data_IF_369220359094
#
_entry.id   IF_369220359094
#
_cell.length_a   1.000
_cell.length_b   1.000
_cell.length_c   1.000
_cell.angle_alpha   90.00
_cell.angle_beta   90.00
_cell.angle_gamma   90.00
#
_symmetry.space_group_name_H-M   'P 1'
#
loop_
_entity.id
_entity.type
_entity.pdbx_description
1 polymer ?
#
# COMPACT_ATOMS: atom_id res chain seq x y z
N UNK A 1 -2.96 20.11 11.83
CA UNK A 1 -1.86 20.58 10.48
C UNK A 1 -1.09 20.18 10.99
N UNK A 2 -0.09 19.05 10.42
CA UNK A 2 0.99 18.55 9.99
C UNK A 2 2.33 19.73 9.92
N UNK A 3 3.16 19.01 10.41
CA UNK A 3 4.28 20.55 10.35
C UNK A 3 5.24 19.68 9.18
N UNK A 4 5.51 20.30 8.08
CA UNK A 4 5.59 20.66 6.96
C UNK A 4 5.86 21.56 5.56
N UNK A 5 6.94 22.31 6.66
CA UNK A 5 7.01 23.73 5.88
C UNK A 5 7.75 23.83 4.62
N UNK A 6 8.24 22.55 4.14
CA UNK A 6 8.83 22.70 2.71
C UNK A 6 8.15 21.87 1.72
N UNK A 7 6.74 21.57 1.96
CA UNK A 7 6.08 20.37 1.26
C UNK A 7 5.94 20.66 -0.29
N UNK A 8 5.73 22.19 -0.42
CA UNK A 8 5.35 22.52 -1.60
C UNK A 8 6.63 22.70 -2.56
N UNK A 9 7.62 22.91 -2.11
CA UNK A 9 8.71 22.97 -2.90
C UNK A 9 9.30 21.63 -2.98
N UNK A 10 9.52 20.48 -2.00
CA UNK A 10 9.33 19.40 -2.15
C UNK A 10 8.47 18.34 -3.35
N UNK A 11 7.72 19.04 -3.23
CA UNK A 11 6.29 18.22 -4.41
C UNK A 11 6.81 18.94 -5.85
N UNK A 12 7.04 19.84 -6.15
CA UNK A 12 7.91 20.35 -7.44
C UNK A 12 9.05 19.83 -7.17
N UNK A 13 9.90 20.01 -6.71
CA UNK A 13 11.43 18.86 -6.80
C UNK A 13 11.55 17.79 -7.09
N UNK A 14 10.44 16.87 -6.51
CA UNK A 14 10.14 15.55 -6.69
C UNK A 14 9.35 15.71 -8.03
N UNK A 15 8.78 16.38 -8.37
CA UNK A 15 8.18 16.28 -10.01
C UNK A 15 9.53 16.25 -11.21
N UNK A 16 10.46 17.14 -10.38
CA UNK A 16 11.31 17.20 -11.45
C UNK A 16 12.47 16.12 -11.33
N UNK A 17 12.43 15.35 -10.18
CA UNK A 17 13.73 14.67 -9.88
C UNK A 17 12.51 12.93 -10.86
N UNK A 18 11.37 13.34 -11.07
CA UNK A 18 10.73 11.93 -11.67
C UNK A 18 10.73 12.24 -13.26
N UNK A 19 11.15 13.39 -13.65
CA UNK A 19 11.60 13.81 -15.02
C UNK A 19 12.84 13.83 -15.48
N UNK A 20 13.78 13.54 -14.60
CA UNK A 20 15.38 13.74 -15.01
C UNK A 20 15.29 15.44 -15.33
N UNK A 21 14.87 16.16 -14.56
CA UNK A 21 15.19 17.50 -14.50
C UNK A 21 15.39 18.01 -13.17
N UNK A 22 15.95 17.41 -12.33
CA UNK A 22 16.44 18.01 -10.87
C UNK A 22 17.66 18.54 -10.86
N UNK A 23 18.46 19.33 -11.93
CA UNK A 23 19.79 19.27 -12.40
C UNK A 23 20.70 19.83 -10.75
N UNK A 24 20.27 20.50 -10.08
CA UNK A 24 20.78 21.72 -9.32
C UNK A 24 21.03 20.46 -8.01
N UNK A 25 20.33 19.69 -7.49
CA UNK A 25 20.58 18.94 -6.66
C UNK A 25 20.02 17.91 -6.51
N UNK A 26 20.45 16.81 -5.81
CA UNK A 26 19.62 15.23 -5.40
C UNK A 26 18.34 15.62 -4.51
N UNK A 27 17.63 14.68 -5.05
CA UNK A 27 16.06 14.28 -4.14
C UNK A 27 17.00 13.86 -2.43
N UNK A 28 16.04 14.43 -1.44
CA UNK A 28 17.15 14.04 -0.45
C UNK A 28 15.36 14.39 0.47
N UNK A 29 15.01 13.52 1.04
CA UNK A 29 14.19 13.19 1.84
C UNK A 29 14.90 12.87 3.25
N UNK A 30 14.24 14.03 4.26
CA UNK A 30 14.93 13.52 5.78
C UNK A 30 13.72 13.97 6.74
N UNK A 31 13.59 12.90 7.55
CA UNK A 31 12.75 12.95 8.95
C UNK A 31 13.19 12.86 9.92
N UNK A 32 12.86 13.61 11.35
CA UNK A 32 13.03 13.51 12.31
C UNK A 32 12.08 13.65 13.47
N UNK A 33 12.11 12.69 14.58
CA UNK A 33 11.01 13.53 15.31
C UNK A 33 10.81 14.89 16.31
N UNK A 34 9.60 15.28 16.13
CA UNK A 34 9.28 16.38 16.41
C UNK A 34 9.77 16.59 18.32
N UNK A 35 10.58 16.73 18.75
CA UNK A 35 11.31 17.55 20.10
C UNK A 35 9.78 17.95 21.07
N UNK A 36 8.81 18.82 20.42
CA UNK A 36 7.84 19.60 21.25
C UNK A 36 6.36 18.57 20.89
N UNK A 37 6.74 17.59 20.34
CA UNK A 37 5.18 16.44 20.21
C UNK A 37 4.89 16.14 21.52
N UNK A 38 4.14 16.32 22.49
CA UNK A 38 3.05 15.25 23.45
C UNK A 38 2.55 13.94 22.61
N UNK A 39 3.10 12.94 22.90
CA UNK A 39 2.32 11.91 22.66
C UNK A 39 1.49 11.47 23.04
N UNK A 40 0.20 11.05 22.54
CA UNK A 40 -1.12 10.59 22.88
C UNK A 40 -1.00 9.15 23.01
N UNK A 41 -2.20 8.74 23.98
CA UNK A 41 -2.01 7.24 23.89
C UNK A 41 -3.20 6.74 22.81
N UNK A 42 -3.03 5.55 21.97
CA UNK A 42 -4.01 5.42 20.77
C UNK A 42 -4.19 3.56 20.87
N UNK A 43 -5.28 4.03 21.37
CA UNK A 43 -5.64 2.56 21.77
C UNK A 43 -5.39 1.25 20.50
N UNK A 44 -4.71 0.72 20.74
CA UNK A 44 -4.35 -0.19 19.66
C UNK A 44 -5.71 -1.82 19.64
N UNK A 45 -6.16 -1.54 18.69
CA UNK A 45 -6.78 -3.11 18.34
C UNK A 45 -6.27 -4.63 19.40
N UNK A 46 -7.08 -5.20 19.75
CA UNK A 46 -6.37 -6.89 20.34
C UNK A 46 -6.43 -7.53 19.05
N UNK A 47 -6.98 -7.73 18.33
CA UNK A 47 -6.71 -8.23 16.95
C UNK A 47 -6.37 -7.84 16.15
N UNK A 48 -5.39 -8.43 15.50
CA UNK A 48 -4.59 -8.45 14.49
C UNK A 48 -4.83 -7.34 13.38
N UNK A 49 -5.93 -8.38 12.50
CA UNK A 49 -6.58 -7.90 11.60
C UNK A 49 -7.30 -6.50 11.46
N UNK A 50 -8.34 -5.99 12.74
CA UNK A 50 -8.53 -4.97 12.88
C UNK A 50 -7.43 -3.55 13.31
N UNK A 51 -6.15 -4.25 13.35
CA UNK A 51 -4.99 -3.30 13.00
C UNK A 51 -5.11 -2.42 11.83
N UNK A 52 -4.89 -3.47 10.77
CA UNK A 52 -5.28 -3.50 9.54
C UNK A 52 -6.66 -2.47 8.92
N UNK A 53 -7.56 -2.96 9.05
CA UNK A 53 -8.88 -2.55 8.75
C UNK A 53 -9.81 -1.56 9.69
N UNK A 54 -9.58 -1.25 10.81
CA UNK A 54 -10.51 -0.25 11.60
C UNK A 54 -9.31 0.95 10.98
N UNK A 55 -10.58 1.72 10.42
CA UNK A 55 -10.11 2.79 10.01
C UNK A 55 -9.79 4.09 10.66
N UNK A 56 -10.82 4.31 11.91
CA UNK A 56 -10.61 4.84 12.61
C UNK A 56 -9.14 4.59 13.67
N UNK A 57 -8.86 3.95 13.15
CA UNK A 57 -7.57 3.50 14.38
C UNK A 57 -6.46 3.35 13.69
N UNK A 58 -6.35 3.44 12.11
CA UNK A 58 -5.63 3.41 10.94
C UNK A 58 -5.25 5.31 10.60
N UNK A 59 -6.25 5.75 11.16
CA UNK A 59 -6.16 7.18 10.76
C UNK A 59 -5.22 8.11 11.84
N UNK A 60 -5.92 7.79 13.38
CA UNK A 60 -5.53 8.00 14.18
C UNK A 60 -3.84 7.97 14.35
N UNK A 61 -3.76 6.72 14.41
CA UNK A 61 -2.17 6.07 13.87
C UNK A 61 -1.36 6.66 13.46
N UNK A 62 -2.03 7.22 12.39
CA UNK A 62 -0.90 7.89 11.09
C UNK A 62 -1.05 9.14 11.13
N UNK A 63 -1.77 9.95 11.88
CA UNK A 63 -1.81 11.28 12.46
C UNK A 63 -1.17 11.84 13.35
N UNK A 64 -0.80 10.77 14.10
CA UNK A 64 -0.10 10.84 15.78
C UNK A 64 1.46 10.44 15.14
N UNK A 65 1.79 9.64 13.59
CA UNK A 65 3.22 9.56 13.12
C UNK A 65 3.63 10.76 12.72
N UNK A 66 2.38 11.26 11.72
CA UNK A 66 2.74 12.41 11.28
C UNK A 66 3.31 13.70 11.83
N UNK A 67 2.36 13.83 12.92
CA UNK A 67 2.37 15.21 13.75
C UNK A 67 3.57 15.00 14.85
N UNK A 68 3.99 13.87 14.97
CA UNK A 68 5.19 13.51 15.99
C UNK A 68 6.55 13.83 14.67
N UNK A 69 6.37 13.94 13.51
CA UNK A 69 7.92 13.63 12.71
C UNK A 69 7.79 15.55 12.09
N UNK A 70 8.93 15.78 11.73
CA UNK A 70 9.47 16.66 11.53
C UNK A 70 9.68 16.59 9.71
N UNK A 71 9.71 17.14 8.71
CA UNK A 71 9.74 16.86 7.45
C UNK A 71 10.77 18.14 6.84
N UNK A 72 11.70 17.59 6.47
CA UNK A 72 12.91 18.14 5.47
C UNK A 72 13.10 17.88 4.25
N UNK A 73 13.98 18.62 3.26
CA UNK A 73 14.40 18.41 2.44
C UNK A 73 13.11 18.15 1.18
N UNK A 74 12.93 16.84 0.76
CA UNK A 74 12.03 16.73 -0.09
C UNK A 74 10.91 15.83 0.71
N UNK A 75 10.99 15.81 1.88
CA UNK A 75 10.33 14.69 2.48
C UNK A 75 8.13 15.17 3.06
N UNK A 76 7.96 14.54 1.97
CA UNK A 76 6.48 14.81 2.35
C UNK A 76 5.73 14.49 3.24
N UNK A 77 4.83 14.43 4.16
CA UNK A 77 3.84 13.78 4.76
C UNK A 77 3.09 13.28 4.28
N UNK A 78 2.65 11.61 4.12
CA UNK A 78 2.02 10.66 3.59
C UNK A 78 1.83 9.68 4.58
N UNK A 79 0.36 9.29 3.83
CA UNK A 79 -0.06 7.55 4.60
C UNK A 79 -0.35 6.66 2.96
N UNK A 80 0.25 5.75 3.26
CA UNK A 80 0.15 4.60 2.42
C UNK A 80 -0.91 3.76 3.07
N UNK A 81 -2.33 3.89 2.52
CA UNK A 81 -3.00 2.72 2.92
C UNK A 81 -2.71 1.26 2.68
N UNK A 82 -1.67 0.81 3.94
CA UNK A 82 -1.16 -0.50 3.60
C UNK A 82 -1.75 -1.68 4.00
N UNK A 83 -2.88 -2.38 3.10
CA UNK A 83 -3.51 -3.32 3.09
C UNK A 83 -2.47 -5.16 2.78
N UNK A 84 -0.99 -4.51 3.12
CA UNK A 84 -0.17 -5.61 2.62
C UNK A 84 0.35 -6.58 1.57
N UNK A 85 1.37 -6.41 0.85
CA UNK A 85 1.80 -7.35 -0.15
C UNK A 85 0.63 -7.92 -1.03
N UNK A 86 -0.06 -8.90 0.13
CA UNK A 86 -0.29 -9.86 -1.57
C UNK A 86 -2.50 -9.55 -0.85
N UNK A 87 -2.49 -8.21 -0.78
CA UNK A 87 -3.95 -7.67 -1.34
C UNK A 87 -4.27 -7.78 -3.12
N UNK A 88 -3.40 -7.66 -3.92
CA UNK A 88 -3.67 -8.15 -4.99
C UNK A 88 -4.28 -9.50 -5.00
N UNK A 89 -4.19 -10.48 -4.80
CA UNK A 89 -4.85 -11.70 -4.51
C UNK A 89 -6.13 -12.16 -3.94
N UNK A 90 -6.46 -10.86 -2.82
CA UNK A 90 -7.86 -10.89 -2.21
C UNK A 90 -8.59 -10.14 -3.06
N UNK A 91 -8.04 -9.16 -4.03
CA UNK A 91 -8.77 -8.74 -5.27
C UNK A 91 -9.18 -9.39 -6.09
N UNK A 92 -8.76 -10.62 -6.24
CA UNK A 92 -9.30 -11.73 -7.06
C UNK A 92 -10.00 -13.37 -6.10
N UNK A 93 -10.12 -12.59 -4.43
CA UNK A 93 -10.97 -13.84 -3.84
C UNK A 93 -10.13 -15.00 -3.46
N UNK A 94 -8.44 -14.70 -3.01
CA UNK A 94 -7.93 -15.02 -1.86
C UNK A 94 -8.66 -14.59 -0.45
N UNK A 95 -8.17 -15.50 0.34
CA UNK A 95 -8.49 -15.12 1.41
C UNK A 95 -7.07 -14.30 1.93
N UNK A 96 -7.06 -13.61 2.96
CA UNK A 96 -5.30 -13.40 3.50
C UNK A 96 -5.20 -13.07 5.09
N UNK A 97 -4.38 -13.80 5.34
CA UNK A 97 -4.28 -13.91 6.87
C UNK A 97 -3.07 -13.02 7.27
N UNK A 98 -3.07 -12.28 8.47
CA UNK A 98 -2.53 -10.78 8.43
C UNK A 98 -1.84 -10.92 9.77
N UNK A 99 -0.73 -10.38 10.01
CA UNK A 99 0.38 -10.60 10.99
C UNK A 99 0.30 -9.54 11.40
N UNK A 100 1.49 -9.01 12.53
CA UNK A 100 1.86 -7.57 12.96
C UNK A 100 2.64 -6.85 11.97
N UNK A 101 3.52 -7.40 10.80
CA UNK A 101 4.39 -7.07 9.88
C UNK A 101 3.95 -6.99 8.13
N UNK A 102 2.91 -7.66 8.28
CA UNK A 102 2.69 -8.02 6.77
C UNK A 102 1.33 -9.25 6.65
N UNK A 103 0.75 -9.28 5.24
CA UNK A 103 -0.29 -9.78 4.99
C UNK A 103 0.51 -11.24 4.05
N UNK A 104 -0.49 -12.27 3.91
CA UNK A 104 -0.36 -13.48 3.12
C UNK A 104 -1.36 -13.95 2.07
N UNK A 105 -1.90 -14.25 1.27
CA UNK A 105 -2.50 -14.90 0.77
C UNK A 105 -2.75 -16.62 0.90
N UNK A 106 -3.79 -16.82 1.29
CA UNK A 106 -3.95 -18.58 0.91
C UNK A 106 -3.94 -18.51 -0.52
N UNK A 107 -3.37 -19.18 -1.36
CA UNK A 107 -2.98 -19.02 -2.59
C UNK A 107 -4.29 -20.06 -3.25
N UNK A 108 -4.17 -19.94 -4.03
CA UNK A 108 -5.53 -20.40 -4.87
C UNK A 108 -4.51 -21.33 -5.99
N UNK A 109 -4.56 -22.90 -5.45
CA UNK A 109 -3.68 -23.78 -6.92
C UNK A 109 -5.07 -24.63 -7.01
N UNK A 110 -6.71 -24.42 -7.02
CA UNK A 110 -7.65 -25.18 -7.43
C UNK A 110 -7.84 -25.95 -8.57
N UNK A 111 -7.25 -25.08 -9.21
CA UNK A 111 -7.68 -24.70 -10.71
C UNK A 111 -6.68 -24.28 -11.44
N UNK A 112 -6.44 -25.14 -12.87
CA UNK A 112 -5.33 -24.77 -14.13
C UNK A 112 -5.72 -23.15 -14.32
N UNK A 113 -4.24 -22.88 -15.07
CA UNK A 113 -3.62 -21.74 -15.15
C UNK A 113 -5.01 -20.81 -16.09
N UNK A 114 -5.19 -21.97 -17.43
CA UNK A 114 -6.17 -21.38 -18.29
C UNK A 114 -7.48 -20.58 -17.72
N UNK A 115 -7.75 -20.95 -16.63
CA UNK A 115 -9.77 -20.48 -15.88
C UNK A 115 -9.27 -19.45 -15.23
N UNK A 116 -8.08 -18.75 -14.89
CA UNK A 116 -7.79 -17.36 -14.24
C UNK A 116 -8.32 -16.28 -15.08
N UNK A 117 -8.54 -15.13 -14.96
CA UNK A 117 -8.62 -14.37 -15.67
C UNK A 117 -8.65 -12.76 -14.79
N UNK A 118 -7.34 -12.29 -14.48
CA UNK A 118 -7.11 -11.47 -13.85
C UNK A 118 -7.56 -9.63 -14.68
N UNK A 119 -8.01 -9.86 -16.16
CA UNK A 119 -8.51 -8.77 -16.50
C UNK A 119 -9.28 -8.02 -15.66
N UNK A 120 -10.14 -8.38 -14.43
CA UNK A 120 -10.89 -7.39 -13.53
C UNK A 120 -10.70 -7.73 -12.51
N UNK A 121 -10.28 -7.25 -11.61
CA UNK A 121 -10.77 -7.28 -10.09
C UNK A 121 -12.13 -7.66 -9.67
N UNK A 122 -12.41 -8.25 -8.39
CA UNK A 122 -13.76 -8.90 -8.01
C UNK A 122 -14.36 -6.94 -7.31
N UNK A 123 -14.97 -6.79 -7.71
CA UNK A 123 -15.38 -5.13 -7.14
C UNK A 123 -16.76 -5.07 -5.92
N UNK A 124 -16.80 -6.51 -6.35
CA UNK A 124 -18.01 -6.79 -5.49
C UNK A 124 -17.11 -7.75 -4.02
N UNK A 125 -15.89 -8.16 -3.81
CA UNK A 125 -15.52 -8.60 -2.81
C UNK A 125 -15.20 -8.01 -2.20
N UNK A 126 -14.92 -8.44 -1.08
CA UNK A 126 -14.39 -7.36 0.81
C UNK A 126 -13.54 -6.82 0.31
N UNK A 127 -11.85 -7.33 -0.13
CA UNK A 127 -10.58 -6.71 -0.40
C UNK A 127 -10.98 -5.17 -1.39
N UNK A 128 -11.98 -4.97 -2.56
CA UNK A 128 -12.03 -4.16 -3.51
C UNK A 128 -12.58 -3.04 -2.29
N UNK A 129 -14.12 -3.36 -2.07
CA UNK A 129 -14.79 -2.63 -1.25
C UNK A 129 -14.26 -1.98 0.08
N UNK A 130 -13.42 -3.28 0.98
CA UNK A 130 -12.53 -2.15 2.15
C UNK A 130 -11.21 -1.40 1.72
N UNK A 131 -10.31 -1.61 0.45
CA UNK A 131 -9.60 -0.97 -0.29
C UNK A 131 -10.33 0.44 -0.44
N UNK A 132 -11.58 0.99 -1.27
CA UNK A 132 -12.18 1.95 -1.32
C UNK A 132 -12.63 2.73 -0.60
N UNK A 133 -13.28 1.76 0.76
CA UNK A 133 -13.62 2.43 1.73
C UNK A 133 -12.90 3.31 2.40
N UNK A 134 -11.50 2.60 3.02
CA UNK A 134 -10.69 3.15 3.79
C UNK A 134 -9.72 4.35 2.84
N UNK A 135 -9.57 4.19 1.73
CA UNK A 135 -9.19 5.17 0.63
C UNK A 135 -9.79 6.49 0.48
N UNK A 136 -10.85 6.33 0.68
CA UNK A 136 -11.98 7.33 0.75
C UNK A 136 -11.72 8.26 2.03
N UNK A 137 -12.18 7.62 2.89
CA UNK A 137 -12.00 8.11 4.15
C UNK A 137 -10.33 8.69 4.90
N UNK A 138 -9.36 8.00 4.18
CA UNK A 138 -7.95 8.70 4.80
C UNK A 138 -8.28 9.97 3.66
N UNK A 139 -8.52 10.29 2.36
CA UNK A 139 -8.52 11.22 1.48
C UNK A 139 -9.54 12.37 2.11
N UNK A 140 -11.17 12.17 2.60
CA UNK A 140 -11.73 12.67 3.41
C UNK A 140 -10.67 13.62 4.95
N UNK A 141 -10.37 12.38 5.50
CA UNK A 141 -9.60 13.12 6.98
C UNK A 141 -8.72 13.82 6.11
N UNK A 142 -7.84 13.42 5.54
CA UNK A 142 -6.52 14.62 5.01
C UNK A 142 -6.28 15.62 4.80
N UNK A 143 -7.84 16.12 4.01
CA UNK A 143 -7.96 17.46 4.22
C UNK A 143 -6.49 18.78 4.05
N UNK A 144 -6.40 18.37 3.47
CA UNK A 144 -4.62 18.84 2.34
C UNK A 144 -3.45 18.84 3.45
N UNK A 145 -3.78 18.11 4.74
CA UNK A 145 -2.51 17.87 5.70
C UNK A 145 -1.73 17.07 5.08
N UNK A 146 -1.63 15.75 4.99
CA UNK A 146 -1.12 14.77 4.15
C UNK A 146 -1.36 13.91 2.83
N UNK A 147 -0.41 13.45 1.99
CA UNK A 147 -1.03 12.52 0.53
C UNK A 147 -1.03 11.56 1.15
N UNK A 148 -2.18 10.79 0.34
CA UNK A 148 -2.65 9.56 0.48
C UNK A 148 -2.52 8.94 -0.90
N UNK A 149 -1.22 7.55 -0.61
CA UNK A 149 -1.03 6.84 -1.41
C UNK A 149 -2.03 6.07 -1.60
N UNK A 150 -1.86 4.98 -2.79
CA UNK A 150 -2.24 3.14 -2.73
C UNK A 150 -1.82 2.74 -2.21
N UNK A 151 -2.49 1.76 -1.70
CA UNK A 151 -2.11 0.37 -1.21
C UNK A 151 -1.15 -0.11 -2.17
N UNK A 152 -0.31 -0.85 -1.58
CA UNK A 152 1.26 -1.66 -1.75
C UNK A 152 0.09 -2.65 -3.15
N UNK A 153 0.24 -3.03 -4.08
CA UNK A 153 0.27 -3.71 -5.42
C UNK A 153 0.83 -4.26 -6.22
N UNK A 154 1.05 -5.52 -6.15
CA UNK A 154 2.09 -6.21 -6.80
C UNK A 154 1.84 -6.58 -7.86
N UNK A 155 2.04 -6.02 -9.21
CA UNK A 155 1.82 -6.61 -11.02
C UNK A 155 2.66 -7.42 -11.07
N UNK A 156 1.96 -8.07 -11.96
CA UNK A 156 2.84 -9.33 -13.30
C UNK A 156 3.01 -10.30 -12.56
N UNK A 157 4.87 -10.73 -12.56
CA UNK A 157 4.49 -12.58 -12.21
C UNK A 157 4.69 -12.33 -10.24
N UNK A 158 5.10 -11.09 -9.39
CA UNK A 158 4.70 -11.15 -8.29
C UNK A 158 2.85 -11.28 -8.02
N UNK A 159 2.05 -10.87 -8.82
CA UNK A 159 0.83 -11.03 -8.64
C UNK A 159 0.11 -12.40 -8.35
N UNK A 160 0.67 -13.01 -9.60
CA UNK A 160 0.63 -14.39 -10.25
C UNK A 160 1.18 -15.46 -8.65
N UNK A 161 1.96 -14.95 -8.33
CA UNK A 161 2.94 -15.80 -6.86
C UNK A 161 2.10 -15.40 -5.86
N UNK A 162 1.40 -14.46 -5.40
CA UNK A 162 0.79 -13.80 -4.55
C UNK A 162 -0.86 -14.61 -4.76
N UNK A 163 -1.14 -14.63 -5.59
CA UNK A 163 -2.40 -15.32 -6.47
C UNK A 163 -2.30 -17.22 -6.18
N UNK A 164 -1.32 -17.89 -6.69
CA UNK A 164 -0.99 -18.88 -7.22
C UNK A 164 0.10 -20.27 -6.18
N UNK A 165 1.06 -18.99 -5.35
CA UNK A 165 2.13 -19.67 -4.65
C UNK A 165 3.36 -19.26 -5.54
N UNK A 166 4.87 -19.39 -5.02
CA UNK A 166 5.58 -19.71 -5.45
C UNK A 166 6.08 -20.83 -6.40
N UNK A 167 6.15 -21.56 -5.59
CA UNK A 167 6.16 -23.22 -6.03
C UNK A 167 5.61 -23.45 -7.50
N UNK A 168 4.04 -23.20 -7.11
CA UNK A 168 3.31 -23.66 -8.33
C UNK A 168 3.49 -22.76 -9.54
N UNK A 169 3.90 -21.50 -9.23
CA UNK A 169 4.46 -20.56 -10.66
C UNK A 169 5.71 -20.76 -11.54
N UNK A 170 6.36 -21.56 -10.32
CA UNK A 170 7.76 -22.13 -10.77
C UNK A 170 7.14 -23.70 -11.88
N UNK A 171 6.57 -24.16 -11.42
CA UNK A 171 6.14 -25.49 -12.57
C UNK A 171 5.21 -24.69 -13.78
N UNK A 172 4.56 -24.25 -13.45
CA UNK A 172 3.89 -23.10 -14.44
C UNK A 172 4.26 -22.84 -15.51
N UNK A 173 5.85 -21.68 -14.88
CA UNK A 173 6.41 -21.53 -16.03
C UNK A 173 7.22 -22.50 -16.96
N UNK A 174 7.41 -23.84 -15.79
CA UNK A 174 8.08 -24.93 -16.99
C UNK A 174 7.09 -25.74 -17.90
N UNK A 175 5.67 -25.79 -17.37
CA UNK A 175 4.94 -26.34 -18.22
C UNK A 175 4.21 -25.88 -19.02
N UNK A 176 3.70 -24.66 -18.84
CA UNK A 176 2.95 -23.84 -19.42
C UNK A 176 2.99 -22.24 -19.73
N UNK A 177 4.42 -21.76 -19.85
CA UNK A 177 5.10 -20.67 -20.12
C UNK A 177 3.74 -19.59 -21.01
N UNK A 178 3.31 -19.81 -21.55
CA UNK A 178 2.16 -19.40 -22.58
C UNK A 178 1.10 -18.68 -21.78
N UNK A 179 0.73 -19.25 -21.53
CA UNK A 179 -0.26 -19.38 -20.07
C UNK A 179 -0.32 -18.39 -18.84
N UNK A 180 0.80 -18.61 -18.59
CA UNK A 180 1.79 -17.52 -17.64
C UNK A 180 1.69 -16.33 -18.36
N UNK A 181 2.65 -16.18 -19.57
CA UNK A 181 2.76 -14.83 -20.16
C UNK A 181 1.28 -13.98 -20.43
N UNK A 182 0.17 -14.91 -20.73
CA UNK A 182 -1.31 -14.54 -21.00
C UNK A 182 -1.40 -13.82 -19.61
N UNK A 183 -1.51 -14.14 -18.56
CA UNK A 183 -1.75 -13.63 -17.08
C UNK A 183 -0.96 -12.57 -16.60
N UNK A 184 0.31 -12.10 -17.75
CA UNK A 184 1.04 -11.11 -17.28
C UNK A 184 0.90 -9.57 -18.25
N UNK A 185 -0.11 -9.86 -19.55
CA UNK A 185 -0.28 -8.95 -19.78
C UNK A 185 -1.43 -7.98 -19.84
#
# INVERSE_FOLDING_TARGET
MINAPYAEQAFEHLYKFWRFENHNRPAIAITTKNPNYIYKEINTPEKIIDRWLDIDYVINANRDRLNRTLFYGDALPCVNLNLGPDVFAGLYGCELIHDECTSWAVHDTSRPLKDYDLSKVDEEGFWWKKTMEMTKALVEDSNGDYLVGVTDIHAGLDALVSLRGPEQVCLDLYDEPAEVKRLLM
#
